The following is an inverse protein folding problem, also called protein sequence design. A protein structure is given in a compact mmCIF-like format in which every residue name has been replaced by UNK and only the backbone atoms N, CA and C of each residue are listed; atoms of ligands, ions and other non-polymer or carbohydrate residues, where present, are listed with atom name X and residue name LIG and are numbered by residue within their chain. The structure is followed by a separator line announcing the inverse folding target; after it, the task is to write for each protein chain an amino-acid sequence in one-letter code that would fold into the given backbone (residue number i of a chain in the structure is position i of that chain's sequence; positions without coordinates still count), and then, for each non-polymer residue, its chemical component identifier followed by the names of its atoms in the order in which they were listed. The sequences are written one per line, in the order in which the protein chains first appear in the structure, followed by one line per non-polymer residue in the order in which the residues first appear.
data_IF_353954363336
#
_entry.id   IF_353954363336
#
_cell.length_a   1.000
_cell.length_b   1.000
_cell.length_c   1.000
_cell.angle_alpha   90.00
_cell.angle_beta   90.00
_cell.angle_gamma   90.00
#
_symmetry.space_group_name_H-M   'P 1'
#
loop_
_entity.id
_entity.type
_entity.pdbx_description
1 polymer ?
#
# COMPACT_ATOMS: atom_id res chain seq x y z
N UNK A 1 35.49 5.28 -11.27
CA UNK A 1 35.72 3.80 -10.79
C UNK A 1 34.73 3.35 -10.44
N UNK A 2 34.45 2.06 -10.32
CA UNK A 2 32.87 1.50 -9.35
C UNK A 2 33.33 0.79 -8.02
N UNK A 3 34.03 1.03 -7.81
CA UNK A 3 35.42 0.85 -6.32
C UNK A 3 35.10 2.16 -5.52
N UNK A 4 35.01 2.59 -5.97
CA UNK A 4 34.85 4.39 -4.71
C UNK A 4 34.06 4.42 -3.93
N UNK A 5 32.85 3.68 -4.55
CA UNK A 5 31.63 3.61 -3.82
C UNK A 5 31.44 2.19 -2.49
N UNK A 6 32.37 1.98 -2.50
CA UNK A 6 32.15 0.61 -1.74
C UNK A 6 31.52 -0.91 -2.41
N UNK A 7 31.62 -1.69 -1.52
CA UNK A 7 31.57 -2.96 -2.12
C UNK A 7 30.20 -3.63 -1.54
N UNK A 8 29.32 -4.45 -1.94
CA UNK A 8 28.46 -5.36 -0.87
C UNK A 8 28.26 -6.80 -1.07
N UNK A 9 28.40 -7.57 -0.63
CA UNK A 9 28.76 -8.71 -1.11
C UNK A 9 27.66 -9.27 -0.51
N UNK A 10 26.95 -10.03 -0.90
CA UNK A 10 25.76 -10.65 -1.32
C UNK A 10 25.92 -11.96 -1.44
N UNK A 11 26.10 -13.29 -0.35
CA UNK A 11 25.97 -14.91 -0.37
C UNK A 11 24.68 -15.18 -0.27
N UNK A 12 24.73 -16.01 -1.37
CA UNK A 12 23.10 -17.05 -0.98
C UNK A 12 23.75 -18.47 -0.32
N UNK A 13 22.70 -18.85 0.50
CA UNK A 13 22.73 -20.27 1.63
C UNK A 13 23.55 -20.79 0.40
N UNK A 14 24.29 -21.94 0.54
CA UNK A 14 24.40 -23.50 -0.30
C UNK A 14 24.84 -24.30 0.90
N UNK A 15 24.76 -25.91 0.74
CA UNK A 15 23.76 -26.69 1.88
C UNK A 15 25.22 -27.41 2.24
N UNK A 16 25.10 -27.46 3.12
CA UNK A 16 26.45 -28.06 4.08
C UNK A 16 25.99 -29.92 3.81
N UNK A 17 27.54 -30.50 4.15
CA UNK A 17 27.20 -32.08 4.49
C UNK A 17 26.60 -33.07 5.39
N UNK A 18 26.08 -33.78 5.31
CA UNK A 18 25.29 -34.70 6.35
C UNK A 18 23.84 -34.38 6.97
N UNK A 19 23.43 -33.11 6.94
CA UNK A 19 22.11 -32.60 7.28
C UNK A 19 21.59 -31.89 6.55
N UNK A 20 20.32 -32.71 6.12
CA UNK A 20 19.10 -31.92 5.04
C UNK A 20 18.86 -30.99 6.05
N UNK A 21 18.68 -29.61 5.65
CA UNK A 21 17.73 -29.17 6.56
C UNK A 21 16.24 -28.17 5.43
N UNK A 22 14.80 -28.37 5.85
CA UNK A 22 13.93 -27.67 5.55
C UNK A 22 13.42 -26.47 6.10
N UNK A 23 13.38 -25.48 5.97
CA UNK A 23 12.84 -24.31 6.28
C UNK A 23 11.97 -23.68 5.19
N UNK A 24 10.78 -23.48 6.24
CA UNK A 24 9.14 -22.95 5.41
C UNK A 24 8.95 -21.81 6.39
N UNK A 25 9.42 -20.16 5.90
CA UNK A 25 8.97 -18.78 6.63
C UNK A 25 7.24 -18.61 5.86
N UNK A 26 6.35 -18.21 6.90
CA UNK A 26 5.59 -17.77 6.69
C UNK A 26 4.80 -16.61 7.16
N UNK A 27 4.72 -15.34 6.41
CA UNK A 27 4.23 -14.36 7.49
C UNK A 27 2.61 -13.87 6.38
N UNK A 28 1.76 -13.30 7.53
CA UNK A 28 0.84 -12.38 6.78
C UNK A 28 0.77 -11.56 7.81
N UNK A 29 0.31 -10.19 7.24
CA UNK A 29 -0.04 -8.72 7.74
C UNK A 29 -0.97 -7.92 7.06
N UNK A 30 -1.05 -6.91 8.00
CA UNK A 30 -1.78 -5.07 7.75
C UNK A 30 -0.71 -3.91 7.65
N UNK A 31 -0.62 -3.36 6.81
CA UNK A 31 0.22 -2.17 6.78
C UNK A 31 -1.10 -1.01 6.92
N UNK A 32 -0.73 0.13 7.50
CA UNK A 32 -1.70 0.94 7.38
C UNK A 32 -0.72 2.14 8.09
N UNK A 33 -1.17 3.34 7.27
CA UNK A 33 -0.38 4.43 7.90
C UNK A 33 -0.06 5.02 8.69
N UNK A 34 0.54 5.46 9.35
CA UNK A 34 0.89 5.43 11.11
C UNK A 34 0.34 6.71 11.73
N UNK A 35 0.47 8.01 10.55
CA UNK A 35 0.26 9.49 10.87
C UNK A 35 -0.60 9.92 10.35
N UNK A 36 -1.41 10.21 9.79
CA UNK A 36 -2.27 11.37 9.06
C UNK A 36 -2.56 12.22 9.29
N UNK A 37 -2.18 13.79 8.86
CA UNK A 37 -2.56 15.08 9.12
C UNK A 37 -3.85 15.81 9.54
N UNK A 38 -3.81 15.84 10.91
CA UNK A 38 -4.75 16.92 10.52
C UNK A 38 -5.47 18.00 9.87
N UNK A 39 -6.54 17.65 9.23
CA UNK A 39 -7.20 18.65 8.12
C UNK A 39 -8.04 19.34 8.38
N UNK A 40 -8.39 20.36 7.52
CA UNK A 40 -9.87 21.49 7.68
C UNK A 40 -10.70 20.32 7.47
N UNK A 41 -11.98 20.23 8.52
CA UNK A 41 -13.32 19.79 7.63
C UNK A 41 -13.93 21.09 7.38
N UNK A 42 -14.86 20.50 6.26
CA UNK A 42 -15.91 21.12 5.25
C UNK A 42 -16.11 22.53 5.73
N UNK A 43 -16.95 22.26 7.42
CA UNK A 43 -17.03 23.75 7.62
C UNK A 43 -15.63 24.58 8.25
N UNK A 44 -14.92 23.83 8.53
CA UNK A 44 -13.78 25.13 8.60
C UNK A 44 -13.18 25.58 7.92
N UNK A 45 -12.98 24.69 6.70
CA UNK A 45 -12.65 25.63 5.45
C UNK A 45 -13.26 26.71 4.96
N UNK A 46 -14.82 26.24 4.93
CA UNK A 46 -15.88 27.35 4.92
C UNK A 46 -15.64 28.93 5.33
N UNK A 47 -15.30 28.23 6.60
CA UNK A 47 -15.22 29.69 7.94
C UNK A 47 -14.09 30.51 7.47
N UNK A 48 -12.82 29.88 7.64
CA UNK A 48 -11.65 30.62 7.34
C UNK A 48 -11.50 31.39 5.91
N UNK A 49 -12.56 30.36 4.51
CA UNK A 49 -12.69 31.19 3.08
C UNK A 49 -13.51 32.39 3.76
N UNK A 50 -14.39 32.31 4.12
CA UNK A 50 -15.59 33.95 4.46
C UNK A 50 -14.82 34.61 4.97
N UNK A 51 -14.41 34.69 6.15
CA UNK A 51 -13.46 35.28 6.69
C UNK A 51 -12.49 36.06 6.23
N UNK A 52 -11.72 35.42 5.47
CA UNK A 52 -10.68 36.05 4.37
C UNK A 52 -11.35 37.06 3.27
N UNK A 53 -12.32 36.33 2.95
CA UNK A 53 -13.33 37.51 1.67
C UNK A 53 -14.23 38.60 2.50
N UNK A 54 -14.37 38.25 3.79
CA UNK A 54 -14.96 39.41 4.26
C UNK A 54 -13.77 40.66 4.62
N UNK A 55 -12.68 40.10 5.08
CA UNK A 55 -11.73 40.96 5.84
C UNK A 55 -10.96 41.82 4.06
N UNK A 56 -10.99 40.85 2.75
CA UNK A 56 -10.71 41.56 2.06
C UNK A 56 -11.83 42.78 1.06
N UNK A 57 -12.75 43.10 1.70
CA UNK A 57 -14.07 43.15 0.99
C UNK A 57 -14.69 42.88 0.11
N UNK A 58 -14.25 41.11 -0.32
CA UNK A 58 -14.72 41.01 -1.27
C UNK A 58 -16.38 39.67 -0.70
N UNK A 59 -17.27 39.89 -1.53
CA UNK A 59 -18.60 39.18 -1.51
C UNK A 59 -18.22 37.68 -1.47
N UNK A 60 -19.36 36.93 -0.70
CA UNK A 60 -19.04 35.48 -0.44
C UNK A 60 -19.68 34.63 -1.53
N UNK A 61 -19.07 33.96 -2.52
CA UNK A 61 -19.30 34.36 -4.09
C UNK A 61 -19.83 32.43 -4.58
N UNK A 62 -19.30 31.76 -3.44
CA UNK A 62 -19.74 30.22 -3.69
C UNK A 62 -21.21 29.97 -2.40
N UNK A 63 -22.19 30.02 -2.60
CA UNK A 63 -23.77 29.62 -2.55
C UNK A 63 -23.27 28.52 -1.10
N UNK A 64 -22.90 27.43 -1.27
CA UNK A 64 -22.54 26.20 -0.56
C UNK A 64 -21.23 26.68 0.65
N UNK A 65 -20.46 27.72 0.62
CA UNK A 65 -20.31 28.52 1.33
C UNK A 65 -20.41 29.18 2.53
N UNK A 66 -22.09 29.78 2.10
CA UNK A 66 -22.25 30.72 2.93
C UNK A 66 -23.07 30.21 4.60
N UNK A 67 -23.51 29.22 4.05
CA UNK A 67 -24.03 28.41 5.86
C UNK A 67 -22.86 27.46 5.58
N UNK A 68 -21.93 27.74 6.39
CA UNK A 68 -20.59 26.34 7.03
C UNK A 68 -21.36 25.28 7.44
N UNK A 69 -22.17 25.34 8.56
CA UNK A 69 -22.95 24.72 9.67
C UNK A 69 -23.66 23.41 8.39
N UNK A 70 -24.57 23.66 7.29
CA UNK A 70 -25.19 23.09 6.08
C UNK A 70 -23.74 22.15 5.54
N UNK A 71 -22.36 22.25 5.72
CA UNK A 71 -21.18 21.46 5.09
C UNK A 71 -21.16 20.26 5.93
N UNK A 72 -20.71 20.06 6.85
CA UNK A 72 -20.64 18.82 8.01
C UNK A 72 -19.41 18.95 7.98
N UNK A 73 -18.76 17.87 7.73
CA UNK A 73 -17.06 17.42 7.83
C UNK A 73 -16.36 17.36 6.71
N UNK A 74 -17.68 17.27 5.71
CA UNK A 74 -16.78 16.60 4.50
C UNK A 74 -16.27 15.97 4.20
N UNK A 75 -15.30 15.22 2.94
CA UNK A 75 -14.52 14.38 2.68
C UNK A 75 -13.44 14.36 3.17
N UNK A 76 -12.59 13.11 3.45
CA UNK A 76 -11.67 12.85 3.87
C UNK A 76 -10.37 12.55 3.25
N UNK A 77 -10.36 13.42 2.50
CA UNK A 77 -9.16 12.71 1.20
C UNK A 77 -8.31 12.05 1.78
N UNK A 78 -7.56 11.87 2.96
CA UNK A 78 -6.32 11.06 3.05
C UNK A 78 -7.09 9.97 3.58
N UNK A 79 -8.33 10.02 3.98
CA UNK A 79 -8.82 7.98 3.97
C UNK A 79 -9.61 7.74 2.80
N UNK A 80 -9.61 8.70 1.79
CA UNK A 80 -10.12 7.88 0.53
C UNK A 80 -8.97 7.31 0.01
N UNK A 81 -7.73 7.89 0.15
CA UNK A 81 -6.29 7.91 -0.54
C UNK A 81 -5.73 6.96 -0.20
N UNK A 82 -5.73 6.52 1.18
CA UNK A 82 -5.16 5.46 2.24
C UNK A 82 -6.10 4.39 2.28
N UNK A 83 -5.54 3.56 2.36
CA UNK A 83 -6.14 1.74 2.75
C UNK A 83 -5.29 1.17 3.41
N UNK A 84 -6.04 0.21 4.49
CA UNK A 84 -5.27 -0.54 4.94
C UNK A 84 -4.80 -2.11 3.68
N UNK A 85 -3.26 -2.08 3.57
CA UNK A 85 -3.00 -2.71 2.79
C UNK A 85 -2.61 -4.44 3.54
N UNK A 86 -2.71 -5.89 2.71
CA UNK A 86 -2.59 -6.92 3.23
C UNK A 86 -0.88 -6.88 2.58
N UNK A 87 0.21 -7.67 3.13
CA UNK A 87 1.08 -8.05 2.70
C UNK A 87 1.26 -9.31 3.17
N UNK A 88 2.27 -10.11 2.25
CA UNK A 88 2.21 -11.60 2.60
C UNK A 88 3.25 -12.36 1.92
N UNK A 89 3.97 -13.28 2.50
CA UNK A 89 5.22 -14.16 2.33
C UNK A 89 5.37 -15.73 2.62
N UNK A 90 5.26 -16.03 1.57
CA UNK A 90 5.66 -17.98 1.69
C UNK A 90 7.15 -18.03 1.02
N UNK A 91 7.94 -18.19 2.18
CA UNK A 91 9.15 -18.97 1.49
C UNK A 91 9.56 -20.38 2.08
N UNK A 92 9.92 -21.21 1.06
CA UNK A 92 10.20 -22.68 1.31
C UNK A 92 11.63 -22.91 0.70
N UNK A 93 12.44 -23.29 1.56
CA UNK A 93 13.90 -23.82 1.14
C UNK A 93 14.29 -25.18 1.80
N UNK A 94 14.99 -25.72 1.02
CA UNK A 94 15.73 -27.10 1.25
C UNK A 94 17.07 -26.71 0.72
N UNK A 95 17.85 -27.36 1.85
CA UNK A 95 19.23 -27.47 1.75
C UNK A 95 20.12 -28.97 1.90
N UNK A 96 21.10 -29.19 1.55
CA UNK A 96 21.34 -30.53 2.31
C UNK A 96 22.46 -31.18 1.17
N UNK A 97 22.90 -32.36 1.53
CA UNK A 97 23.83 -33.22 -0.12
C UNK A 97 25.32 -33.74 1.32
N UNK A 98 26.42 -34.16 0.59
CA UNK A 98 27.39 -35.15 0.55
C UNK A 98 28.12 -34.31 0.79
N UNK A 99 29.32 -34.91 1.26
CA UNK A 99 30.55 -34.27 0.85
C UNK A 99 31.14 -34.20 -1.00
N UNK A 100 30.27 -34.50 -1.67
CA UNK A 100 30.86 -34.89 -2.38
C UNK A 100 30.10 -34.20 -3.29
N UNK A 101 28.63 -33.93 -2.97
CA UNK A 101 27.68 -33.47 -3.31
C UNK A 101 27.06 -32.13 -2.58
N UNK A 102 26.90 -30.84 -2.80
CA UNK A 102 25.82 -30.02 -1.86
C UNK A 102 25.15 -29.13 -2.85
N UNK A 103 23.43 -29.19 -2.09
CA UNK A 103 22.17 -28.64 -2.95
C UNK A 103 21.90 -27.74 -2.09
N UNK A 104 21.11 -26.37 -2.51
CA UNK A 104 20.27 -25.64 -2.00
C UNK A 104 19.05 -24.89 -2.87
N UNK A 105 17.83 -25.27 -3.21
CA UNK A 105 17.10 -24.73 -3.76
C UNK A 105 15.68 -23.95 -2.59
N UNK A 106 15.51 -23.15 -3.36
CA UNK A 106 14.34 -22.20 -2.15
C UNK A 106 13.01 -21.51 -3.60
N UNK A 107 12.08 -21.38 -3.06
CA UNK A 107 11.22 -20.78 -3.53
C UNK A 107 10.44 -19.68 -2.35
N UNK A 108 9.80 -18.67 -3.36
CA UNK A 108 9.36 -17.18 -2.93
C UNK A 108 8.31 -16.72 -3.25
N UNK A 109 7.40 -16.71 -2.83
CA UNK A 109 6.25 -15.90 -2.87
C UNK A 109 6.06 -14.62 -2.17
N UNK A 110 5.68 -13.04 -2.50
CA UNK A 110 6.23 -12.12 -1.84
C UNK A 110 4.79 -11.21 -2.53
N UNK A 111 3.92 -11.13 -2.15
CA UNK A 111 2.76 -10.27 -2.18
C UNK A 111 2.88 -8.60 -1.51
N UNK A 112 2.46 -7.36 -1.68
CA UNK A 112 2.73 -6.34 -0.56
C UNK A 112 1.38 -5.51 -1.73
N UNK A 113 0.25 -5.19 -1.03
CA UNK A 113 -0.31 -3.81 -1.66
C UNK A 113 0.01 -2.44 -1.01
N UNK A 114 0.12 -1.60 -1.95
CA UNK A 114 0.23 -0.49 -1.17
C UNK A 114 -0.92 0.57 -0.64
N UNK A 115 -0.44 0.84 0.48
CA UNK A 115 -1.21 2.01 1.54
C UNK A 115 -1.75 2.69 0.37
N UNK A 116 -1.26 3.25 -0.43
CA UNK A 116 -1.72 4.31 -1.19
C UNK A 116 -2.79 3.50 -2.40
N UNK A 117 -3.86 3.16 -2.40
CA UNK A 117 -4.89 2.69 -3.58
C UNK A 117 -4.04 3.11 -4.96
N UNK A 118 -3.97 1.99 -5.93
CA UNK A 118 -3.60 1.82 -6.80
C UNK A 118 -1.93 1.26 -7.27
N UNK A 119 -0.96 1.09 -5.79
CA UNK A 119 -0.09 0.66 -5.77
C UNK A 119 -0.01 -0.95 -5.49
N UNK A 120 1.09 -1.71 -5.99
CA UNK A 120 0.67 -3.22 -5.53
C UNK A 120 1.65 -3.86 -6.17
N UNK A 121 2.97 -4.32 -5.63
CA UNK A 121 3.67 -5.62 -5.69
C UNK A 121 3.96 -6.88 -5.00
N UNK A 122 4.42 -7.44 -6.73
CA UNK A 122 4.39 -9.20 -6.43
C UNK A 122 5.71 -9.74 -7.09
N UNK A 123 6.54 -10.72 -6.29
CA UNK A 123 7.14 -11.15 -6.52
C UNK A 123 7.64 -13.03 -6.11
N UNK A 124 8.05 -13.36 -7.47
CA UNK A 124 7.98 -14.96 -7.62
C UNK A 124 9.54 -15.11 -7.41
N UNK A 125 10.17 -15.57 -6.53
CA UNK A 125 11.62 -16.06 -6.86
C UNK A 125 12.06 -17.73 -6.29
N UNK A 126 12.56 -18.00 -8.01
CA UNK A 126 13.59 -19.41 -7.55
C UNK A 126 14.77 -19.62 -7.80
N UNK A 127 15.84 -20.21 -6.25
CA UNK A 127 17.05 -19.99 -6.78
C UNK A 127 16.88 -21.64 -6.33
N UNK A 128 18.56 -21.90 -7.19
CA UNK A 128 18.89 -23.15 -7.13
C UNK A 128 19.89 -23.31 -7.42
N UNK A 129 21.18 -23.57 -6.14
CA UNK A 129 22.72 -23.59 -5.98
C UNK A 129 23.07 -25.22 -5.97
N UNK A 130 24.09 -25.42 -6.54
CA UNK A 130 24.60 -26.74 -6.93
C UNK A 130 25.90 -26.68 -6.71
N UNK A 131 26.38 -27.33 -6.16
CA UNK A 131 28.36 -27.92 -5.78
C UNK A 131 28.55 -29.20 -5.67
N UNK A 132 29.15 -29.61 -6.67
CA UNK A 132 30.13 -30.68 -7.10
C UNK A 132 31.42 -31.30 -7.17
N UNK A 133 31.81 -32.26 -6.35
CA UNK A 133 33.19 -32.08 -6.12
C UNK A 133 33.83 -33.51 -6.97
N UNK A 134 34.27 -33.22 -7.77
CA UNK A 134 34.19 -34.71 -8.53
C UNK A 134 35.79 -35.24 -8.26
N UNK A 135 36.64 -34.39 -8.23
CA UNK A 135 37.81 -35.35 -7.69
C UNK A 135 38.55 -34.51 -6.64
N UNK A 136 39.44 -34.43 -5.89
CA UNK A 136 40.39 -33.62 -5.35
C UNK A 136 40.54 -32.33 -5.52
N UNK A 137 40.68 -32.01 -6.95
CA UNK A 137 42.00 -30.91 -7.37
C UNK A 137 40.48 -29.86 -8.53
N UNK A 138 39.16 -30.43 -8.44
CA UNK A 138 37.99 -30.01 -9.18
C UNK A 138 36.83 -30.21 -8.91
N UNK A 139 36.47 -28.77 -8.62
CA UNK A 139 35.35 -28.34 -8.12
C UNK A 139 34.28 -27.40 -8.79
N UNK A 140 32.72 -28.05 -9.28
CA UNK A 140 32.04 -27.19 -9.86
C UNK A 140 30.79 -26.61 -9.40
N UNK A 141 30.85 -25.76 -9.47
CA UNK A 141 29.65 -24.60 -8.81
C UNK A 141 28.77 -23.93 -9.60
N UNK A 142 27.70 -23.87 -9.55
CA UNK A 142 26.16 -23.80 -10.11
C UNK A 142 25.44 -22.45 -9.25
N UNK A 143 24.77 -21.34 -9.52
CA UNK A 143 23.99 -20.63 -8.63
C UNK A 143 22.71 -20.33 -9.70
N UNK A 144 21.73 -20.37 -9.84
CA UNK A 144 20.80 -20.39 -10.53
C UNK A 144 19.61 -19.56 -9.65
N UNK A 145 19.42 -18.09 -10.59
CA UNK A 145 18.39 -17.26 -9.71
C UNK A 145 17.34 -17.07 -10.51
N UNK A 146 16.11 -17.22 -10.70
CA UNK A 146 14.53 -16.66 -11.56
C UNK A 146 14.05 -16.35 -10.86
N UNK A 147 13.52 -14.66 -11.27
CA UNK A 147 12.66 -14.13 -10.73
C UNK A 147 11.50 -13.19 -11.48
N UNK A 148 10.20 -13.18 -11.28
CA UNK A 148 9.48 -12.91 -11.85
C UNK A 148 8.34 -11.73 -11.13
N UNK A 149 8.33 -10.74 -11.72
CA UNK A 149 8.50 -9.28 -10.52
C UNK A 149 7.05 -8.57 -11.44
N UNK A 150 6.07 -8.54 -10.60
CA UNK A 150 4.67 -7.28 -11.15
C UNK A 150 4.54 -6.33 -10.21
N UNK A 151 5.20 -5.54 -10.65
CA UNK A 151 5.42 -4.21 -9.82
C UNK A 151 4.09 -2.94 -10.58
N UNK A 152 3.30 -2.37 -9.82
CA UNK A 152 2.51 -1.24 -10.18
C UNK A 152 2.38 -0.31 -8.91
N UNK A 153 3.27 0.86 -9.68
CA UNK A 153 3.53 1.89 -9.32
C UNK A 153 2.82 3.00 -9.58
N UNK A 154 2.39 4.07 -8.27
CA UNK A 154 1.63 5.07 -8.42
C UNK A 154 2.48 6.12 -9.17
N UNK A 155 2.01 6.60 -9.57
CA UNK A 155 3.05 7.36 -10.78
C UNK A 155 2.16 8.80 -10.00
N UNK A 156 3.34 9.77 -9.49
CA UNK A 156 3.32 11.21 -8.94
C UNK A 156 4.38 11.61 -10.22
N UNK A 157 3.14 12.01 -10.87
CA UNK A 157 3.79 13.31 -12.07
C UNK A 157 3.27 12.47 -13.66
N UNK A 158 2.45 12.98 -13.90
CA UNK A 158 1.95 12.38 -15.30
C UNK A 158 0.01 13.02 -15.76
N UNK A 159 0.50 14.48 -15.47
CA UNK A 159 -1.03 14.51 -15.88
C UNK A 159 -1.45 13.58 -17.51
N UNK A 160 -2.70 14.31 -18.23
CA UNK A 160 -3.60 13.91 -19.34
C UNK A 160 -2.37 14.42 -20.26
N UNK A 161 -1.99 12.91 -21.00
CA UNK A 161 -1.32 12.74 -22.22
C UNK A 161 -0.29 13.80 -22.73
N UNK A 162 0.55 14.66 -22.27
CA UNK A 162 1.12 16.06 -23.01
C UNK A 162 1.66 16.94 -21.48
N UNK A 163 1.18 16.88 -20.37
CA UNK A 163 1.67 17.91 -19.64
C UNK A 163 2.47 17.09 -18.65
N UNK A 164 4.22 17.52 -18.64
CA UNK A 164 5.15 17.02 -18.15
C UNK A 164 5.42 17.61 -16.55
N UNK A 165 4.18 18.32 -16.26
CA UNK A 165 4.20 19.03 -14.68
C UNK A 165 3.01 18.92 -14.38
N UNK A 166 3.11 17.65 -13.71
CA UNK A 166 2.17 17.33 -12.73
C UNK A 166 2.74 18.26 -11.11
N UNK A 167 2.09 19.17 -10.75
CA UNK A 167 2.33 19.77 -9.64
C UNK A 167 2.73 19.14 -8.47
N UNK A 168 1.83 18.11 -8.17
CA UNK A 168 1.73 17.88 -7.00
C UNK A 168 1.86 15.85 -7.03
N UNK A 169 2.36 15.37 -6.43
CA UNK A 169 2.23 14.01 -6.19
C UNK A 169 0.90 13.44 -4.97
N UNK A 170 0.38 12.39 -5.19
CA UNK A 170 -0.88 11.53 -5.30
C UNK A 170 -0.71 11.99 -3.74
N UNK A 171 0.24 11.94 -3.13
CA UNK A 171 -0.46 12.39 -1.57
C UNK A 171 -0.53 13.83 -1.52
N UNK A 172 0.57 14.45 -2.06
CA UNK A 172 0.39 16.00 -1.71
C UNK A 172 -1.35 16.84 -2.59
N UNK A 173 -1.29 15.63 -3.22
CA UNK A 173 -2.98 16.26 -3.55
C UNK A 173 -4.38 16.27 -2.79
N UNK A 174 -4.02 15.09 -2.22
CA UNK A 174 -5.19 14.17 -1.13
C UNK A 174 -4.55 15.37 0.58
N UNK A 175 -3.75 16.07 0.30
CA UNK A 175 -4.03 16.96 1.39
C UNK A 175 -4.45 18.07 0.70
N UNK A 176 -4.22 18.96 -0.36
CA UNK A 176 -4.82 20.10 -0.86
C UNK A 176 -5.95 19.98 -1.57
N UNK A 177 -6.78 19.06 -2.05
CA UNK A 177 -8.57 19.19 -2.48
C UNK A 177 -9.19 19.67 -1.36
N UNK A 178 -9.73 20.31 -1.15
CA UNK A 178 -10.68 20.88 -0.22
C UNK A 178 -11.66 19.90 0.25
N UNK A 179 -12.10 19.66 1.28
CA UNK A 179 -12.89 19.06 2.33
C UNK A 179 -14.33 18.83 1.69
N UNK A 180 -14.56 20.61 1.18
CA UNK A 180 -15.74 20.79 0.57
C UNK A 180 -16.16 19.47 -1.13
N UNK A 181 -15.05 18.91 -1.53
CA UNK A 181 -15.45 18.30 -2.99
C UNK A 181 -16.04 16.82 -2.51
N UNK A 182 -16.87 16.72 -3.08
CA UNK A 182 -17.56 15.26 -3.41
C UNK A 182 -16.47 14.04 -3.59
N UNK A 183 -16.25 13.00 -3.41
CA UNK A 183 -16.05 11.63 -4.01
C UNK A 183 -16.82 11.61 -5.09
N UNK A 184 -17.99 11.40 -5.14
CA UNK A 184 -18.82 10.92 -6.10
C UNK A 184 -20.25 12.06 -6.32
N UNK A 185 -20.04 12.55 -7.93
CA UNK A 185 -20.95 13.29 -8.05
C UNK A 185 -22.50 12.67 -8.18
N UNK A 186 -23.82 13.73 -7.96
CA UNK A 186 -24.61 12.93 -7.88
C UNK A 186 -26.02 12.54 -9.32
N UNK A 187 -25.33 12.76 -10.32
CA UNK A 187 -25.33 12.22 -11.61
C UNK A 187 -24.69 11.23 -11.92
N UNK A 188 -24.38 9.55 -12.49
CA UNK A 188 -23.64 8.64 -12.23
C UNK A 188 -22.81 8.77 -13.69
N UNK A 189 -21.87 9.65 -13.34
CA UNK A 189 -21.01 10.03 -14.12
C UNK A 189 -19.75 10.63 -13.69
N UNK A 190 -18.84 9.22 -13.04
CA UNK A 190 -17.90 9.24 -12.25
C UNK A 190 -16.62 10.16 -12.72
N UNK A 191 -15.93 11.00 -11.99
CA UNK A 191 -14.64 11.52 -12.06
C UNK A 191 -13.92 10.37 -11.91
N UNK A 192 -13.38 9.60 -12.86
CA UNK A 192 -13.15 8.78 -13.26
C UNK A 192 -11.64 9.07 -13.69
N UNK A 193 -10.52 9.01 -12.11
CA UNK A 193 -9.35 8.59 -12.93
C UNK A 193 -9.20 7.88 -13.69
N UNK A 194 -9.21 7.07 -14.84
CA UNK A 194 -8.77 5.81 -15.82
C UNK A 194 -8.28 4.37 -14.59
N UNK A 195 -8.98 3.59 -13.81
CA UNK A 195 -8.61 2.67 -13.02
C UNK A 195 -8.62 1.12 -13.93
N UNK A 196 -8.21 0.32 -14.26
CA UNK A 196 -8.37 -0.44 -15.22
C UNK A 196 -9.13 -1.58 -14.40
N UNK A 197 -10.39 -2.27 -15.61
CA UNK A 197 -11.21 -2.60 -15.50
C UNK A 197 -10.76 -4.25 -14.59
N UNK A 198 -11.18 -4.30 -13.32
CA UNK A 198 -11.10 -5.38 -12.46
C UNK A 198 -12.23 -5.57 -11.93
N UNK A 199 -13.15 -6.14 -11.77
CA UNK A 199 -14.28 -7.06 -11.10
C UNK A 199 -14.55 -6.61 -9.79
N UNK A 200 -15.97 -6.04 -9.72
CA UNK A 200 -17.01 -5.31 -8.45
C UNK A 200 -16.61 -6.33 -7.52
N UNK A 201 -16.22 -5.92 -6.18
CA UNK A 201 -16.64 -6.71 -4.80
C UNK A 201 -17.55 -5.28 -4.02
N UNK A 202 -19.09 -5.24 -4.35
CA UNK A 202 -19.58 -4.58 -2.99
C UNK A 202 -19.34 -4.78 -1.93
N UNK A 203 -19.20 -3.25 -1.73
CA UNK A 203 -19.03 -2.93 0.09
C UNK A 203 -20.12 -3.38 0.76
N UNK A 204 -20.74 -4.31 1.15
CA UNK A 204 -22.09 -4.39 1.94
C UNK A 204 -21.67 -3.63 3.19
N UNK A 205 -22.80 -2.76 3.43
CA UNK A 205 -22.58 -1.87 4.93
C UNK A 205 -23.48 -2.97 6.04
N UNK A 206 -22.47 -3.39 7.18
CA UNK A 206 -23.21 -3.42 8.23
C UNK A 206 -23.76 -2.31 9.18
N UNK A 207 -24.90 -2.92 9.50
CA UNK A 207 -25.73 -1.38 10.47
C UNK A 207 -25.04 -1.70 11.89
N UNK A 208 -24.57 -0.84 12.26
CA UNK A 208 -24.32 -0.76 14.03
C UNK A 208 -25.35 -0.83 14.85
N UNK A 209 -25.40 -1.85 15.27
CA UNK A 209 -26.71 -1.99 16.70
C UNK A 209 -26.07 -1.31 17.29
N UNK A 210 -26.99 0.05 18.43
CA UNK A 210 -26.66 0.54 19.39
C UNK A 210 -27.26 -0.48 20.20
N UNK A 211 -26.46 -0.43 21.34
CA UNK A 211 -27.32 -1.37 22.66
C UNK A 211 -27.98 -0.26 23.25
N UNK A 212 -29.55 -0.46 23.87
CA UNK A 212 -30.33 -0.22 24.56
C UNK A 212 -30.21 -1.10 25.57
N UNK A 213 -29.58 -0.84 26.77
CA UNK A 213 -29.85 -1.69 27.94
C UNK A 213 -29.63 -0.74 29.24
N UNK A 214 -30.73 -0.50 29.97
CA UNK A 214 -30.85 0.06 30.93
C UNK A 214 -31.77 1.02 31.38
N UNK A 215 -33.51 0.29 31.72
CA UNK A 215 -34.05 0.36 33.46
C UNK A 215 -35.29 -0.39 33.71
N UNK A 216 -35.00 -1.23 34.75
CA UNK A 216 -36.93 -1.90 34.59
C UNK A 216 -36.24 -3.15 35.61
N UNK A 217 -35.85 -3.08 36.80
CA UNK A 217 -36.84 -3.29 37.91
C UNK A 217 -36.01 -3.09 39.12
N UNK A 218 -37.15 -2.56 39.95
CA UNK A 218 -37.34 -2.26 41.31
C UNK A 218 -39.02 -1.89 41.70
N UNK A 219 -39.68 -3.38 42.22
CA UNK A 219 -40.06 -2.69 43.29
C UNK A 219 -41.17 -3.68 43.51
N UNK A 220 -41.12 -5.02 44.23
CA UNK A 220 -41.70 -5.90 45.27
C UNK A 220 -41.51 -6.58 46.41
N UNK A 221 -41.91 -5.27 47.13
CA UNK A 221 -42.49 -5.82 48.59
C UNK A 221 -43.19 -4.46 49.13
#
# INVERSE_FOLDING_TARGET
MRAANGVVIITTKRGKAGVSTINLDAYRGVQQVWRKLDLLTAKEYAIINNENRIAGGERIVVDRLRNPDALGEGTDWQDEVFRRAAIQNYALSATGGSDKARFAVSGSYFQQDGTVIGSTFERYTLRANGDLQLNKILKVGSNISLTHLRDRQITSGGGTEGSRNGEYGTIQQAIRIPSIIPVYRPTATTMSPVAPRTTSWRKTHWPRLRSATRSLCATAA
#
